data_IF_272057276215
#
_entry.id   IF_272057276215
#
_cell.length_a   1.000
_cell.length_b   1.000
_cell.length_c   1.000
_cell.angle_alpha   90.00
_cell.angle_beta   90.00
_cell.angle_gamma   90.00
#
_symmetry.space_group_name_H-M   'P 1'
#
loop_
_entity.id
_entity.type
_entity.pdbx_description
1 polymer ?
#
# COMPACT_ATOMS: atom_id res chain seq x y z
N UNK A 1 -52.80 46.81 -54.28
CA UNK A 1 -51.48 47.20 -54.83
C UNK A 1 -49.99 46.90 -54.17
N UNK A 2 -49.20 46.53 -54.11
CA UNK A 2 -47.67 46.38 -53.52
C UNK A 2 -47.79 45.53 -53.14
N UNK A 3 -47.14 44.39 -53.62
CA UNK A 3 -46.41 43.34 -53.35
C UNK A 3 -44.79 43.74 -52.48
N UNK A 4 -44.17 43.20 -51.24
CA UNK A 4 -42.70 43.20 -51.71
C UNK A 4 -42.29 41.88 -51.13
N UNK A 5 -41.78 40.93 -51.98
CA UNK A 5 -40.84 40.60 -51.99
C UNK A 5 -39.99 40.32 -49.91
N UNK A 6 -40.18 38.88 -49.84
CA UNK A 6 -38.81 38.63 -48.19
C UNK A 6 -38.71 36.63 -48.75
N UNK A 7 -37.15 36.46 -49.69
CA UNK A 7 -36.22 36.05 -48.41
C UNK A 7 -36.65 34.71 -48.18
N UNK A 8 -35.39 33.60 -49.15
CA UNK A 8 -35.64 32.46 -49.11
C UNK A 8 -34.96 32.32 -47.80
N UNK A 9 -35.33 31.26 -46.66
CA UNK A 9 -34.17 30.88 -45.74
C UNK A 9 -34.67 29.73 -45.69
N UNK A 10 -33.29 29.14 -46.06
CA UNK A 10 -32.89 27.63 -46.07
C UNK A 10 -32.53 27.14 -45.19
N UNK A 11 -32.98 26.19 -44.69
CA UNK A 11 -32.93 25.60 -43.14
C UNK A 11 -31.69 24.54 -43.85
N UNK A 12 -31.36 24.89 -42.56
CA UNK A 12 -29.52 24.07 -42.48
C UNK A 12 -30.00 22.87 -41.30
N UNK A 13 -29.78 21.82 -41.59
CA UNK A 13 -29.64 20.58 -40.74
C UNK A 13 -28.76 20.05 -40.33
N UNK A 14 -28.54 20.60 -38.95
CA UNK A 14 -27.53 20.21 -38.58
C UNK A 14 -27.62 18.36 -38.22
N UNK A 15 -26.60 17.75 -38.99
CA UNK A 15 -26.49 16.37 -39.20
C UNK A 15 -24.91 16.34 -37.58
N UNK A 16 -25.64 15.80 -36.91
CA UNK A 16 -24.49 15.24 -36.08
C UNK A 16 -23.83 14.12 -36.32
N UNK A 17 -22.13 14.21 -36.88
CA UNK A 17 -21.77 12.75 -36.97
C UNK A 17 -21.90 12.18 -36.08
N UNK A 18 -22.45 10.41 -35.67
CA UNK A 18 -21.95 9.67 -34.98
C UNK A 18 -20.93 8.68 -35.12
N UNK A 19 -19.83 9.29 -34.55
CA UNK A 19 -18.15 9.12 -34.68
C UNK A 19 -18.78 7.39 -34.15
N UNK A 20 -18.62 6.06 -35.04
CA UNK A 20 -18.82 4.63 -34.44
C UNK A 20 -17.14 4.55 -34.20
N UNK A 21 -16.86 4.46 -33.18
CA UNK A 21 -14.95 3.91 -32.79
C UNK A 21 -14.88 2.43 -33.08
N UNK A 22 -14.52 2.94 -34.75
CA UNK A 22 -13.82 1.56 -34.90
C UNK A 22 -12.73 1.09 -33.87
N UNK A 23 -13.36 -0.20 -33.29
CA UNK A 23 -12.04 -1.01 -32.51
C UNK A 23 -11.35 -1.53 -33.48
N UNK A 24 -10.17 -0.76 -34.05
CA UNK A 24 -9.04 -1.69 -35.27
C UNK A 24 -8.69 -3.11 -34.68
N UNK A 25 -9.39 -3.99 -35.72
CA UNK A 25 -8.95 -5.47 -35.60
C UNK A 25 -7.16 -4.93 -35.37
N UNK A 26 -7.00 -6.20 -34.04
CA UNK A 26 -5.64 -6.04 -33.81
C UNK A 26 -4.59 -6.42 -34.91
N UNK A 27 -3.74 -5.86 -35.17
CA UNK A 27 -2.41 -6.17 -36.06
C UNK A 27 -1.55 -7.07 -35.63
N UNK A 28 -1.73 -8.72 -35.82
CA UNK A 28 -0.87 -9.29 -35.08
C UNK A 28 0.62 -9.15 -36.35
N UNK A 29 1.43 -8.70 -35.53
CA UNK A 29 2.69 -8.27 -35.87
C UNK A 29 3.38 -9.41 -36.38
N UNK A 30 3.48 -10.56 -35.75
CA UNK A 30 3.71 -11.98 -35.89
C UNK A 30 3.84 -12.62 -35.02
N UNK A 31 2.64 -14.01 -34.74
CA UNK A 31 2.14 -15.07 -34.73
C UNK A 31 3.31 -16.16 -34.30
N UNK A 32 4.24 -16.17 -33.35
CA UNK A 32 5.43 -17.02 -32.77
C UNK A 32 4.43 -18.39 -32.26
N UNK A 33 2.85 -18.55 -31.51
CA UNK A 33 2.55 -19.53 -31.03
C UNK A 33 2.53 -20.72 -31.87
N UNK A 34 2.58 -21.83 -31.28
CA UNK A 34 2.66 -23.06 -31.83
C UNK A 34 3.00 -24.23 -31.47
N UNK A 35 4.65 -23.67 -30.99
CA UNK A 35 5.51 -24.77 -30.42
C UNK A 35 5.24 -24.95 -28.75
N UNK A 36 5.51 -26.52 -28.41
CA UNK A 36 4.88 -26.71 -26.81
C UNK A 36 6.14 -25.47 -25.72
N UNK A 37 5.32 -24.97 -25.20
CA UNK A 37 6.32 -23.93 -23.81
C UNK A 37 6.56 -25.12 -22.77
N UNK A 38 6.31 -26.78 -22.99
CA UNK A 38 6.63 -27.73 -22.05
C UNK A 38 7.50 -28.03 -21.56
N UNK A 39 8.59 -27.90 -22.76
CA UNK A 39 10.35 -27.88 -22.31
C UNK A 39 10.51 -26.93 -21.48
N UNK A 40 9.95 -25.68 -21.13
CA UNK A 40 10.45 -24.43 -20.19
C UNK A 40 9.58 -24.59 -18.90
N UNK A 41 8.80 -25.15 -18.73
CA UNK A 41 7.64 -25.85 -17.77
C UNK A 41 8.69 -27.63 -16.75
N UNK A 42 9.07 -28.27 -17.79
CA UNK A 42 9.15 -29.09 -17.12
C UNK A 42 9.59 -29.28 -15.95
N UNK A 43 10.63 -28.61 -15.73
CA UNK A 43 11.40 -28.43 -14.33
C UNK A 43 10.70 -27.94 -13.21
N UNK A 44 9.47 -27.02 -13.85
CA UNK A 44 9.09 -26.11 -12.93
C UNK A 44 7.71 -27.19 -12.56
N UNK A 45 7.53 -28.61 -12.85
CA UNK A 45 6.39 -29.34 -12.36
C UNK A 45 7.11 -30.05 -10.76
N UNK A 46 6.20 -29.50 -10.02
CA UNK A 46 6.76 -30.30 -8.21
C UNK A 46 6.51 -31.27 -8.61
N UNK A 47 8.02 -32.16 -7.75
CA UNK A 47 7.97 -33.83 -7.39
C UNK A 47 7.02 -34.29 -7.32
N UNK A 48 6.21 -34.83 -7.38
CA UNK A 48 5.20 -35.96 -6.55
C UNK A 48 5.51 -35.98 -5.22
N UNK A 49 6.69 -35.87 -4.59
CA UNK A 49 7.25 -35.98 -3.40
C UNK A 49 7.16 -34.71 -2.82
N UNK A 50 6.80 -33.56 -3.30
CA UNK A 50 6.59 -31.49 -2.98
C UNK A 50 4.45 -31.66 -3.12
N UNK A 51 3.94 -32.89 -3.62
CA UNK A 51 2.61 -32.56 -3.48
C UNK A 51 2.48 -33.25 -2.00
N UNK A 52 3.07 -33.92 -1.73
CA UNK A 52 2.96 -34.77 -0.42
C UNK A 52 3.25 -33.49 0.94
N UNK A 53 3.82 -32.68 0.72
CA UNK A 53 4.60 -31.61 1.65
C UNK A 53 3.37 -31.03 2.08
N UNK A 54 2.67 -30.57 3.27
CA UNK A 54 1.82 -29.93 3.77
C UNK A 54 1.82 -28.72 3.09
N UNK A 55 1.00 -27.82 2.73
CA UNK A 55 1.23 -27.10 2.01
C UNK A 55 1.72 -25.85 2.88
N UNK A 56 2.19 -25.25 2.73
CA UNK A 56 3.42 -24.08 3.38
C UNK A 56 1.61 -23.03 3.99
N UNK A 57 1.17 -23.47 4.80
CA UNK A 57 0.02 -22.69 5.47
C UNK A 57 0.13 -21.11 5.18
N UNK A 58 -1.00 -20.79 3.94
CA UNK A 58 -0.44 -19.73 3.18
C UNK A 58 0.24 -18.52 3.49
N UNK A 59 0.69 -17.98 3.04
CA UNK A 59 1.31 -16.64 3.58
C UNK A 59 0.72 -16.07 4.14
N UNK A 60 0.33 -16.19 5.97
CA UNK A 60 -0.64 -15.45 6.89
C UNK A 60 -0.63 -14.66 6.90
N UNK A 61 -2.11 -13.81 6.90
CA UNK A 61 -2.32 -12.70 6.39
C UNK A 61 -2.26 -11.28 7.61
N UNK A 62 -1.40 -12.38 8.59
CA UNK A 62 -0.11 -11.23 9.71
C UNK A 62 0.59 -11.70 9.31
N UNK A 63 1.49 -12.11 8.55
CA UNK A 63 3.03 -11.83 8.98
C UNK A 63 4.21 -12.85 9.31
N UNK A 64 4.99 -13.00 9.11
CA UNK A 64 5.81 -14.17 9.75
C UNK A 64 5.97 -13.46 11.45
N UNK A 65 5.80 -14.31 12.19
CA UNK A 65 5.89 -13.71 13.92
C UNK A 65 7.06 -14.78 14.40
N UNK A 66 7.81 -14.72 15.61
CA UNK A 66 7.27 -13.03 16.24
C UNK A 66 8.21 -11.69 15.08
N UNK A 67 7.35 -10.64 15.34
CA UNK A 67 8.06 -9.56 14.98
C UNK A 67 9.28 -8.77 15.45
N UNK A 68 10.16 -8.59 15.67
CA UNK A 68 11.12 -8.45 16.54
C UNK A 68 12.20 -7.30 15.24
N UNK A 69 12.43 -6.26 15.73
CA UNK A 69 13.24 -5.11 15.67
C UNK A 69 14.36 -5.13 16.17
N UNK A 70 15.60 -6.04 16.48
CA UNK A 70 16.60 -6.24 17.82
C UNK A 70 17.16 -4.36 17.40
N UNK A 71 17.22 -3.50 16.35
CA UNK A 71 17.99 -1.98 16.76
C UNK A 71 17.14 -1.27 17.58
N UNK A 72 15.58 -1.29 17.69
CA UNK A 72 14.58 -0.40 18.32
C UNK A 72 14.65 -1.43 19.41
N UNK A 73 14.13 -0.10 20.56
CA UNK A 73 13.39 -0.65 22.12
C UNK A 73 12.41 0.42 22.43
N UNK A 74 11.42 0.37 23.36
CA UNK A 74 10.54 1.08 23.72
C UNK A 74 11.53 2.36 24.66
N UNK A 75 11.32 3.49 24.07
CA UNK A 75 12.17 4.60 24.55
C UNK A 75 11.88 6.03 23.85
N UNK A 76 12.61 6.56 24.73
CA UNK A 76 12.31 8.25 23.97
C UNK A 76 13.59 8.15 22.81
N UNK A 77 12.18 9.30 21.94
CA UNK A 77 13.25 9.58 20.63
C UNK A 77 13.60 11.24 20.53
N UNK A 78 14.40 11.30 20.50
CA UNK A 78 14.61 12.71 19.85
C UNK A 78 13.88 13.36 18.89
N UNK A 79 12.81 14.52 18.58
CA UNK A 79 12.70 15.07 18.01
C UNK A 79 14.02 15.99 17.18
N UNK A 80 13.51 15.72 15.26
CA UNK A 80 14.39 16.82 14.46
C UNK A 80 13.88 16.35 13.09
N UNK A 81 14.37 17.42 12.72
CA UNK A 81 13.85 17.49 11.14
C UNK A 81 14.64 16.63 9.94
N UNK A 82 13.60 15.88 9.48
CA UNK A 82 13.90 15.36 8.18
C UNK A 82 14.00 15.95 6.91
N UNK A 83 13.94 15.73 5.12
CA UNK A 83 13.88 15.58 3.84
C UNK A 83 13.83 14.40 3.33
N UNK A 84 12.56 14.00 3.23
CA UNK A 84 12.21 12.41 3.16
C UNK A 84 10.74 13.04 2.12
N UNK A 85 10.91 13.75 1.07
CA UNK A 85 9.59 14.14 -0.18
C UNK A 85 9.18 13.08 -0.50
N UNK A 86 7.93 13.30 -0.69
CA UNK A 86 6.88 11.91 -0.90
C UNK A 86 6.81 10.74 -0.18
N UNK A 87 7.37 10.91 1.42
CA UNK A 87 7.18 9.99 1.73
C UNK A 87 5.39 10.08 3.23
N UNK A 88 4.77 8.84 2.89
CA UNK A 88 3.60 9.06 3.05
C UNK A 88 3.75 8.87 4.74
N UNK A 89 3.21 9.43 5.85
CA UNK A 89 3.27 9.70 7.29
C UNK A 89 3.13 8.61 7.73
N UNK A 90 3.97 7.80 8.44
CA UNK A 90 4.23 6.58 8.90
C UNK A 90 4.77 6.64 10.82
N UNK A 91 3.89 5.65 11.16
CA UNK A 91 4.44 5.60 13.09
C UNK A 91 4.79 4.21 13.37
N UNK A 92 5.45 4.29 14.57
CA UNK A 92 6.41 3.08 14.79
C UNK A 92 5.91 3.10 16.19
N UNK A 93 5.70 2.05 16.74
CA UNK A 93 5.17 1.27 17.47
C UNK A 93 5.26 -0.14 17.86
N UNK A 94 5.44 -0.55 19.40
CA UNK A 94 5.53 -1.54 19.84
C UNK A 94 4.50 -2.21 20.60
N UNK A 95 4.40 -3.41 21.38
CA UNK A 95 3.54 -4.42 22.23
C UNK A 95 3.75 -3.98 23.47
N UNK A 96 4.03 -2.57 23.78
CA UNK A 96 4.25 -2.37 25.19
C UNK A 96 3.51 -1.21 25.60
N UNK A 97 3.62 -0.84 26.75
CA UNK A 97 2.69 0.25 27.61
C UNK A 97 2.89 1.52 27.11
N UNK A 98 3.93 1.69 26.72
CA UNK A 98 4.58 3.25 26.10
C UNK A 98 4.05 3.12 24.92
N UNK A 99 4.02 2.54 24.23
CA UNK A 99 3.81 2.64 22.68
C UNK A 99 2.15 2.75 23.07
N UNK A 100 1.32 2.11 23.37
CA UNK A 100 0.11 1.99 23.91
C UNK A 100 -0.87 3.41 24.28
N UNK A 101 -0.30 3.91 25.22
CA UNK A 101 -0.04 5.38 25.74
C UNK A 101 0.48 6.42 24.88
N UNK A 102 1.39 6.09 23.89
CA UNK A 102 1.45 7.13 23.37
C UNK A 102 0.62 7.25 22.36
N UNK A 103 0.25 6.05 21.53
CA UNK A 103 -1.16 6.15 20.74
C UNK A 103 -2.13 6.37 20.79
N UNK A 104 -2.82 6.39 21.84
CA UNK A 104 -3.80 7.25 22.31
C UNK A 104 -3.81 8.79 22.68
N UNK A 105 -2.63 9.15 22.50
CA UNK A 105 -2.49 10.40 23.06
C UNK A 105 -2.09 11.31 21.54
N UNK A 106 -2.00 10.15 20.51
CA UNK A 106 -1.88 11.12 19.34
C UNK A 106 -2.88 10.33 18.31
N UNK A 107 -3.58 9.57 18.64
CA UNK A 107 -4.83 9.23 17.68
C UNK A 107 -5.25 10.17 17.07
N UNK A 108 -6.02 11.23 17.28
CA UNK A 108 -6.23 12.50 16.40
C UNK A 108 -5.30 12.86 15.47
N UNK A 109 -4.58 13.03 15.43
CA UNK A 109 -3.48 13.13 14.97
C UNK A 109 -3.34 12.38 13.88
N UNK A 110 -2.71 11.23 13.79
CA UNK A 110 -2.37 10.29 13.04
C UNK A 110 -3.61 10.15 11.76
N UNK A 111 -4.71 9.66 12.57
CA UNK A 111 -6.32 9.98 11.79
C UNK A 111 -6.24 10.72 10.48
N UNK A 112 -5.55 12.40 11.27
CA UNK A 112 -5.80 13.12 10.02
C UNK A 112 -4.67 13.24 9.31
N UNK A 113 -3.49 12.57 9.89
CA UNK A 113 -2.31 12.68 8.52
C UNK A 113 -2.55 11.74 7.94
N UNK A 114 -3.69 10.80 8.47
CA UNK A 114 -3.95 9.22 7.75
C UNK A 114 -2.58 8.34 7.70
N UNK A 115 -2.15 8.31 8.72
CA UNK A 115 -0.63 7.71 8.83
C UNK A 115 -0.71 6.19 8.91
N UNK A 116 0.26 5.41 8.38
CA UNK A 116 0.17 3.84 8.37
C UNK A 116 1.15 3.36 10.01
N UNK A 117 0.30 2.81 10.71
CA UNK A 117 1.21 2.03 12.06
C UNK A 117 1.74 0.87 11.23
N UNK A 118 3.19 0.51 11.66
CA UNK A 118 4.52 -0.18 11.75
C UNK A 118 4.47 -1.04 13.15
N UNK A 119 4.26 -1.76 13.44
CA UNK A 119 4.08 -2.43 14.84
C UNK A 119 5.60 -3.15 14.74
N UNK A 120 6.46 -2.97 15.32
CA UNK A 120 7.92 -3.41 14.93
C UNK A 120 8.23 -4.21 15.71
N UNK A 121 7.96 -4.64 17.19
CA UNK A 121 7.84 -5.61 17.79
C UNK A 121 6.60 -6.09 19.12
N UNK A 122 5.98 -7.05 18.38
CA UNK A 122 5.32 -8.21 18.73
C UNK A 122 5.36 -10.03 18.43
N UNK A 123 4.83 -10.13 19.53
CA UNK A 123 4.91 -11.61 19.95
C UNK A 123 4.46 -12.31 19.15
N UNK A 124 2.95 -12.08 18.41
CA UNK A 124 1.70 -12.95 17.99
C UNK A 124 0.77 -11.98 17.11
N UNK A 125 -0.09 -13.09 16.46
CA UNK A 125 -1.17 -12.61 16.02
C UNK A 125 -2.29 -11.70 17.10
N UNK A 126 -2.39 -13.07 18.55
CA UNK A 126 -3.47 -12.30 18.93
C UNK A 126 -2.92 -10.74 19.68
N UNK A 127 -1.87 -10.80 20.01
CA UNK A 127 -1.05 -9.58 20.77
C UNK A 127 -1.10 -8.19 19.16
N UNK A 128 -0.87 -9.21 18.08
CA UNK A 128 -1.41 -7.80 16.93
C UNK A 128 -2.64 -7.45 17.21
N UNK A 129 -3.77 -8.43 17.63
CA UNK A 129 -4.79 -8.03 17.45
C UNK A 129 -5.21 -6.86 18.47
N UNK A 130 -4.95 -7.15 19.62
CA UNK A 130 -4.71 -5.97 20.95
C UNK A 130 -4.06 -4.61 20.59
N UNK A 131 -3.11 -4.44 19.91
CA UNK A 131 -2.43 -3.55 19.26
C UNK A 131 -2.98 -2.49 18.29
N UNK A 132 -4.31 -3.76 17.78
CA UNK A 132 -5.23 -3.02 16.97
C UNK A 132 -6.02 -2.37 17.08
N UNK A 133 -6.54 -2.49 18.87
CA UNK A 133 -7.44 -1.92 19.39
C UNK A 133 -7.26 -0.66 19.61
N UNK A 134 -6.05 -0.29 20.10
CA UNK A 134 -5.45 0.80 20.26
C UNK A 134 -5.52 1.94 19.61
N UNK A 135 -5.90 1.38 18.49
CA UNK A 135 -5.52 2.77 17.17
C UNK A 135 -6.74 2.66 16.10
N UNK A 136 -8.27 2.58 16.68
CA UNK A 136 -9.06 2.05 16.26
C UNK A 136 -9.47 3.32 14.65
N UNK A 137 -9.33 3.20 13.36
CA UNK A 137 -9.79 3.75 11.93
C UNK A 137 -8.47 3.84 11.54
N UNK A 138 -6.82 3.32 12.04
CA UNK A 138 -5.20 3.68 11.63
C UNK A 138 -5.41 1.94 11.19
N UNK A 139 -4.53 2.09 10.32
CA UNK A 139 -3.53 0.54 9.90
C UNK A 139 -2.67 0.51 10.44
N UNK A 140 -2.60 -1.13 10.64
CA UNK A 140 -1.74 -1.15 12.00
C UNK A 140 -1.35 -2.81 11.32
N UNK A 141 0.12 -2.51 10.73
CA UNK A 141 1.21 -3.45 10.61
C UNK A 141 2.15 -4.24 10.72
N UNK A 142 2.09 -5.66 11.27
CA UNK A 142 3.31 -6.10 11.37
C UNK A 142 4.61 -6.45 10.85
N UNK A 143 5.46 -5.29 10.94
CA UNK A 143 6.44 -5.25 10.38
C UNK A 143 7.98 -5.08 10.81
N UNK A 144 9.00 -5.50 10.20
CA UNK A 144 10.50 -5.72 10.50
C UNK A 144 10.57 -4.20 9.83
N UNK A 145 11.44 -3.54 11.24
CA UNK A 145 12.12 -2.07 10.98
C UNK A 145 13.13 -1.66 11.40
N UNK A 146 14.48 -3.18 11.05
CA UNK A 146 15.75 -2.74 11.01
C UNK A 146 16.02 -1.91 9.57
N UNK A 147 15.29 -1.47 8.31
CA UNK A 147 15.36 -0.75 7.25
C UNK A 147 15.01 0.77 7.66
N UNK A 148 14.13 1.23 8.18
CA UNK A 148 14.01 2.34 8.64
C UNK A 148 14.46 2.68 10.18
N UNK A 149 14.97 1.76 10.89
CA UNK A 149 15.86 1.94 11.72
C UNK A 149 17.32 2.73 12.03
N UNK A 150 18.06 1.66 10.11
CA UNK A 150 19.24 2.17 10.19
C UNK A 150 18.89 3.46 9.23
N UNK A 151 17.91 3.63 8.65
CA UNK A 151 17.98 4.41 7.18
C UNK A 151 18.07 6.22 7.95
N UNK A 152 17.24 6.17 9.01
CA UNK A 152 16.68 7.15 10.15
C UNK A 152 17.68 6.97 11.16
N UNK A 153 18.62 6.15 12.01
CA UNK A 153 19.52 6.07 12.80
C UNK A 153 18.29 6.25 13.89
N UNK A 154 17.00 5.01 14.13
CA UNK A 154 16.30 5.21 15.13
C UNK A 154 16.69 3.72 15.92
N UNK A 155 16.63 4.27 17.52
CA UNK A 155 17.05 3.73 18.34
C UNK A 155 15.75 3.25 19.49
N UNK A 156 14.78 3.69 19.25
CA UNK A 156 14.12 4.02 20.19
C UNK A 156 11.97 4.11 19.25
N UNK A 157 11.33 3.79 19.98
CA UNK A 157 9.89 3.69 19.39
C UNK A 157 8.83 4.14 20.87
N UNK A 158 8.09 4.75 20.96
CA UNK A 158 7.18 4.97 19.81
C UNK A 158 7.08 6.34 19.11
N UNK A 159 7.04 6.50 17.70
CA UNK A 159 7.34 7.71 16.90
C UNK A 159 6.19 7.96 15.83
N UNK A 160 6.31 9.53 15.54
CA UNK A 160 5.86 9.74 14.25
C UNK A 160 6.87 9.85 12.98
N UNK A 161 6.43 10.00 12.29
CA UNK A 161 8.03 10.30 10.93
C UNK A 161 6.88 10.94 10.07
N UNK A 162 6.94 12.15 9.13
CA UNK A 162 6.53 13.06 8.33
C UNK A 162 7.72 13.19 7.27
N UNK A 163 6.93 13.55 5.98
CA UNK A 163 8.68 13.90 4.92
C UNK A 163 9.34 15.16 5.38
N UNK A 164 9.07 15.29 6.54
CA UNK A 164 9.55 16.71 7.41
C UNK A 164 10.41 16.34 8.50
N UNK A 165 9.91 15.54 9.27
CA UNK A 165 10.06 15.70 10.96
C UNK A 165 10.19 14.15 10.74
N UNK A 166 10.72 13.53 12.20
CA UNK A 166 10.69 12.51 12.80
C UNK A 166 10.50 13.01 14.32
N UNK A 167 9.31 12.72 15.57
CA UNK A 167 9.16 12.80 16.22
C UNK A 167 8.34 12.27 17.35
N UNK A 168 8.44 12.25 18.75
CA UNK A 168 7.68 11.36 19.69
C UNK A 168 6.28 11.87 19.70
#
# INVERSE_FOLDING_TARGET
>A
MKLPLARCLVALSLTFPYTLASAGQLVVLEDHGGVSALPYYQDLVPDPADAQRPPLQGVQMGGAFPVVTPEMTPGLVQGRVINAPGLQPLFLVGDDERSRTWLQQHLQQLQQLQAVGLVVNVSGPSRLAEVRKWGPGLQLLPTLGSDIAGRLGLRHYPVLITSTTVQQ
#
